data_IF_757518801365
#
_entry.id   IF_757518801365
#
_cell.length_a   1.000
_cell.length_b   1.000
_cell.length_c   1.000
_cell.angle_alpha   90.00
_cell.angle_beta   90.00
_cell.angle_gamma   90.00
#
_symmetry.space_group_name_H-M   'P 1'
#
loop_
_entity.id
_entity.type
_entity.pdbx_description
1 polymer ?
#
# COMPACT_ATOMS: atom_id res chain seq x y z
N UNK A 1 3.20 -19.98 -5.39
CA UNK A 1 1.45 -19.65 -6.05
C UNK A 1 0.51 -19.21 -5.03
N UNK A 2 0.40 -17.47 -5.64
CA UNK A 2 -0.82 -16.95 -4.69
C UNK A 2 -1.52 -17.18 -4.71
N UNK A 3 -2.06 -16.84 -3.27
CA UNK A 3 -3.72 -17.99 -2.63
C UNK A 3 -4.84 -16.92 -4.17
N UNK A 4 -4.70 -16.99 -5.02
CA UNK A 4 -5.51 -16.11 -6.27
C UNK A 4 -7.10 -16.61 -6.32
N UNK A 5 -6.75 -18.31 -6.18
CA UNK A 5 -7.74 -18.67 -7.15
C UNK A 5 -8.93 -18.83 -5.22
N UNK A 6 -7.95 -19.42 -4.02
CA UNK A 6 -8.81 -19.29 -2.88
C UNK A 6 -9.87 -17.80 -2.57
N UNK A 7 -8.89 -16.90 -2.62
CA UNK A 7 -9.33 -15.86 -2.71
C UNK A 7 -10.52 -15.25 -4.01
N UNK A 8 -10.72 -15.73 -4.92
CA UNK A 8 -11.57 -15.49 -6.05
C UNK A 8 -12.68 -16.31 -5.64
N UNK A 9 -12.57 -17.57 -5.21
CA UNK A 9 -13.99 -18.48 -5.03
C UNK A 9 -14.54 -17.53 -3.43
N UNK A 10 -13.95 -17.67 -2.45
CA UNK A 10 -14.71 -16.59 -1.15
C UNK A 10 -15.35 -15.87 -1.45
N UNK A 11 -15.05 -14.98 -2.96
CA UNK A 11 -15.68 -13.89 -3.29
C UNK A 11 -17.14 -14.36 -4.22
N UNK A 12 -16.87 -15.26 -4.42
CA UNK A 12 -17.67 -15.62 -5.71
C UNK A 12 -19.21 -15.55 -5.21
N UNK A 13 -19.96 -15.24 -5.53
CA UNK A 13 -21.34 -15.42 -5.40
C UNK A 13 -22.06 -16.87 -6.19
N UNK A 14 -22.84 -17.58 -5.37
CA UNK A 14 -23.33 -18.31 -6.33
C UNK A 14 -24.14 -17.88 -6.74
N UNK A 15 -25.11 -17.35 -6.69
CA UNK A 15 -26.22 -16.77 -7.54
C UNK A 15 -25.68 -15.79 -9.01
N UNK A 16 -24.61 -15.10 -8.97
CA UNK A 16 -24.34 -14.39 -10.10
C UNK A 16 -23.35 -15.02 -10.80
N UNK A 17 -22.66 -15.89 -9.60
CA UNK A 17 -21.38 -16.60 -10.27
C UNK A 17 -20.30 -15.84 -10.61
N UNK A 18 -19.91 -14.21 -10.29
CA UNK A 18 -19.19 -13.23 -10.24
C UNK A 18 -18.52 -12.95 -9.00
N UNK A 19 -17.59 -12.40 -8.83
CA UNK A 19 -16.61 -11.77 -7.23
C UNK A 19 -17.83 -10.42 -7.17
N UNK A 20 -17.96 -10.30 -5.69
CA UNK A 20 -18.75 -9.76 -5.11
C UNK A 20 -17.53 -9.04 -3.87
N UNK A 21 -17.95 -7.56 -4.03
CA UNK A 21 -17.02 -6.81 -3.15
C UNK A 21 -18.21 -5.71 -2.19
N UNK A 22 -19.04 -6.34 -0.93
CA UNK A 22 -19.91 -6.05 -0.39
C UNK A 22 -21.25 -6.04 -1.35
N UNK A 23 -21.49 -4.46 -2.17
CA UNK A 23 -23.23 -4.45 -2.67
C UNK A 23 -22.28 -4.42 -4.19
N UNK A 24 -21.17 -4.58 -4.24
CA UNK A 24 -20.35 -4.48 -5.32
C UNK A 24 -19.83 -5.38 -6.83
N UNK A 25 -19.67 -5.70 -8.25
CA UNK A 25 -19.36 -6.41 -8.31
C UNK A 25 -18.45 -5.84 -9.35
N UNK A 26 -17.09 -5.37 -8.61
CA UNK A 26 -16.11 -5.17 -9.10
C UNK A 26 -15.17 -5.95 -10.70
N UNK A 27 -15.40 -4.85 -11.73
CA UNK A 27 -14.64 -5.42 -12.86
C UNK A 27 -13.68 -6.08 -13.54
N UNK A 28 -12.65 -5.37 -12.85
CA UNK A 28 -11.79 -5.42 -13.00
C UNK A 28 -10.83 -7.01 -12.24
N UNK A 29 -11.22 -7.22 -11.44
CA UNK A 29 -11.20 -8.14 -10.05
C UNK A 29 -11.90 -9.68 -10.92
N UNK A 30 -12.80 -9.24 -11.43
CA UNK A 30 -13.47 -10.40 -12.15
C UNK A 30 -12.75 -10.56 -13.36
N UNK A 31 -12.00 -9.65 -14.54
CA UNK A 31 -11.43 -9.98 -15.55
C UNK A 31 -9.91 -10.53 -15.05
N UNK A 32 -9.32 -10.47 -13.55
CA UNK A 32 -8.20 -10.43 -12.91
C UNK A 32 -8.51 -12.42 -12.81
N UNK A 33 -9.83 -12.86 -12.26
CA UNK A 33 -10.57 -14.06 -11.71
C UNK A 33 -9.99 -14.98 -13.32
N UNK A 34 -11.19 -14.06 -14.13
CA UNK A 34 -10.84 -15.10 -15.23
C UNK A 34 -9.41 -15.51 -16.07
N UNK A 35 -8.55 -14.33 -16.18
CA UNK A 35 -7.03 -14.88 -16.24
C UNK A 35 -6.31 -15.89 -15.11
N UNK A 36 -6.73 -15.46 -13.68
CA UNK A 36 -6.26 -17.03 -12.67
C UNK A 36 -6.99 -18.28 -13.01
N UNK A 37 -8.12 -18.26 -13.44
CA UNK A 37 -8.64 -19.57 -14.32
C UNK A 37 -7.92 -20.17 -15.43
N UNK A 38 -7.42 -19.58 -16.13
CA UNK A 38 -6.30 -19.76 -17.41
C UNK A 38 -5.41 -20.36 -17.17
N UNK A 39 -4.49 -19.89 -15.80
CA UNK A 39 -3.25 -19.83 -16.03
C UNK A 39 -3.15 -21.22 -14.99
N UNK A 40 -4.37 -21.92 -14.27
CA UNK A 40 -4.41 -23.56 -13.57
C UNK A 40 -4.19 -24.59 -15.12
N UNK A 41 -4.32 -23.95 -16.64
CA UNK A 41 -3.87 -24.95 -17.52
C UNK A 41 -4.78 -26.64 -16.88
N UNK A 42 -6.02 -26.43 -16.08
CA UNK A 42 -7.09 -27.29 -16.39
C UNK A 42 -8.10 -27.06 -16.94
N UNK A 43 -8.74 -28.10 -17.58
CA UNK A 43 -9.50 -27.83 -19.08
C UNK A 43 -11.10 -27.16 -18.73
N UNK A 44 -11.36 -27.82 -17.63
CA UNK A 44 -12.97 -27.04 -16.35
C UNK A 44 -12.77 -25.98 -16.02
N UNK A 45 -11.41 -25.31 -15.84
CA UNK A 45 -11.35 -24.22 -15.26
C UNK A 45 -10.94 -23.45 -16.62
N UNK A 46 -10.47 -23.26 -17.36
CA UNK A 46 -10.27 -22.67 -18.15
C UNK A 46 -11.86 -22.66 -19.27
N UNK A 47 -12.40 -23.13 -19.32
CA UNK A 47 -13.48 -23.29 -19.65
C UNK A 47 -14.51 -22.38 -18.88
N UNK A 48 -14.98 -22.68 -17.80
CA UNK A 48 -15.24 -21.50 -16.93
C UNK A 48 -15.00 -20.34 -17.15
N UNK A 49 -13.41 -19.96 -17.07
CA UNK A 49 -12.98 -18.80 -17.99
C UNK A 49 -13.27 -17.82 -18.93
N UNK A 50 -13.58 -18.55 -19.57
CA UNK A 50 -14.56 -18.67 -21.05
C UNK A 50 -15.83 -17.99 -20.70
N UNK A 51 -16.75 -18.76 -19.86
CA UNK A 51 -17.81 -18.10 -19.75
C UNK A 51 -18.12 -16.92 -19.01
N UNK A 52 -17.25 -17.25 -18.19
CA UNK A 52 -16.38 -15.44 -17.54
C UNK A 52 -16.82 -14.46 -18.94
N UNK A 53 -15.28 -14.39 -19.39
CA UNK A 53 -15.20 -13.66 -20.09
C UNK A 53 -16.06 -13.00 -20.98
N UNK A 54 -17.32 -14.14 -21.86
CA UNK A 54 -18.42 -13.98 -22.28
C UNK A 54 -18.79 -13.15 -21.90
N UNK A 55 -19.48 -13.44 -20.59
CA UNK A 55 -20.28 -12.35 -19.59
C UNK A 55 -20.04 -11.34 -19.17
N UNK A 56 -18.61 -10.71 -18.81
CA UNK A 56 -18.05 -10.08 -18.30
C UNK A 56 -18.25 -9.02 -19.85
N UNK A 57 -17.81 -9.28 -21.34
CA UNK A 57 -17.65 -8.57 -22.57
C UNK A 57 -19.03 -8.20 -22.55
N UNK A 58 -20.25 -8.74 -22.38
CA UNK A 58 -21.48 -7.97 -22.14
C UNK A 58 -21.55 -6.87 -21.70
N UNK A 59 -20.55 -6.10 -20.62
CA UNK A 59 -20.93 -4.77 -20.05
C UNK A 59 -19.95 -4.42 -20.94
N UNK A 60 -19.44 -4.69 -21.97
CA UNK A 60 -18.56 -3.56 -22.72
C UNK A 60 -19.43 -2.94 -23.66
N UNK A 61 -19.12 -1.67 -23.75
CA UNK A 61 -19.85 -0.80 -24.89
C UNK A 61 -19.14 0.47 -25.32
N UNK A 62 -18.33 1.24 -24.68
CA UNK A 62 -17.70 2.41 -25.24
C UNK A 62 -16.09 2.27 -24.38
N UNK A 63 -16.50 1.30 -23.44
CA UNK A 63 -15.25 1.01 -22.45
C UNK A 63 -15.88 0.15 -21.16
N UNK A 64 -15.35 -0.34 -20.01
CA UNK A 64 -15.95 -1.25 -18.94
C UNK A 64 -16.03 -0.17 -18.02
N UNK A 65 -17.30 -0.28 -16.84
CA UNK A 65 -17.83 0.31 -15.67
C UNK A 65 -16.59 0.29 -14.63
N UNK A 66 -16.65 0.28 -13.45
CA UNK A 66 -16.11 0.49 -12.17
C UNK A 66 -16.57 -1.11 -11.80
N UNK A 67 -17.82 -1.00 -11.52
CA UNK A 67 -18.60 -2.29 -10.78
C UNK A 67 -20.00 -2.21 -12.27
N UNK A 68 -20.16 -3.73 -12.54
CA UNK A 68 -21.16 -4.17 -13.03
C UNK A 68 -22.45 -2.98 -12.85
N UNK A 69 -22.66 -2.90 -12.09
CA UNK A 69 -24.14 -2.16 -11.72
C UNK A 69 -24.39 -0.69 -12.34
N UNK A 70 -23.32 0.23 -12.64
CA UNK A 70 -22.91 0.96 -13.04
C UNK A 70 -23.25 1.18 -14.47
N UNK A 71 -23.02 0.09 -15.57
CA UNK A 71 -23.13 0.12 -17.05
C UNK A 71 -24.78 0.37 -17.26
N UNK A 72 -24.93 1.56 -18.29
CA UNK A 72 -23.70 1.78 -19.32
C UNK A 72 -22.33 2.59 -18.63
N UNK A 73 -22.05 3.03 -17.54
CA UNK A 73 -21.47 3.96 -17.63
C UNK A 73 -20.01 3.27 -17.74
N UNK A 74 -18.88 4.55 -18.55
CA UNK A 74 -17.67 4.45 -18.54
C UNK A 74 -17.14 4.12 -17.28
N UNK A 75 -16.12 3.48 -16.66
CA UNK A 75 -15.08 4.19 -15.75
C UNK A 75 -13.84 5.04 -16.29
N UNK A 76 -13.02 5.72 -15.24
CA UNK A 76 -11.57 6.20 -15.57
C UNK A 76 -11.37 5.89 -16.59
N UNK A 77 -9.90 6.69 -17.22
CA UNK A 77 -8.97 5.41 -18.26
C UNK A 77 -8.04 4.99 -17.55
N UNK A 78 -7.42 5.63 -16.50
CA UNK A 78 -6.83 4.60 -15.46
C UNK A 78 -7.36 3.25 -15.42
N UNK A 79 -9.14 3.30 -15.22
CA UNK A 79 -9.68 1.48 -15.30
C UNK A 79 -9.38 1.07 -16.67
N UNK A 80 -9.70 2.04 -17.11
CA UNK A 80 -9.79 1.00 -19.05
C UNK A 80 -7.98 0.17 -18.98
N UNK A 81 -7.32 1.09 -18.54
CA UNK A 81 -5.99 0.25 -18.41
C UNK A 81 -5.32 -0.60 -17.62
N UNK A 82 -6.54 -0.42 -16.37
CA UNK A 82 -6.07 -1.79 -15.45
C UNK A 82 -7.15 -2.93 -16.16
N UNK A 83 -7.98 -2.80 -16.56
CA UNK A 83 -8.71 -3.49 -17.10
C UNK A 83 -8.24 -4.21 -18.46
N UNK A 84 -7.26 -4.09 -19.63
CA UNK A 84 -6.66 -4.23 -20.47
C UNK A 84 -5.55 -5.25 -19.48
N UNK A 85 -4.91 -5.25 -18.64
CA UNK A 85 -3.67 -5.71 -18.02
C UNK A 85 -3.98 -7.55 -17.85
N UNK A 86 -5.17 -8.24 -17.74
CA UNK A 86 -5.38 -9.17 -17.89
C UNK A 86 -5.71 -9.45 -19.28
N UNK A 87 -6.13 -8.49 -19.70
CA UNK A 87 -6.43 -9.19 -21.34
C UNK A 87 -5.21 -9.54 -21.99
N UNK A 88 -3.98 -8.43 -21.89
CA UNK A 88 -3.21 -8.76 -22.40
C UNK A 88 -2.56 -10.14 -22.21
N UNK A 89 -2.32 -10.41 -21.21
CA UNK A 89 -1.95 -11.67 -21.00
C UNK A 89 -2.82 -12.90 -21.50
N UNK A 90 -4.12 -12.79 -21.31
CA UNK A 90 -4.42 -13.93 -21.98
C UNK A 90 -4.65 -13.82 -23.53
N UNK A 91 -4.26 -13.03 -24.25
CA UNK A 91 -3.77 -12.86 -25.82
C UNK A 91 -2.72 -13.24 -25.59
N UNK A 92 -1.69 -12.53 -25.18
CA UNK A 92 -0.24 -13.03 -25.14
C UNK A 92 0.43 -14.40 -24.96
N UNK A 93 -0.25 -15.01 -23.61
CA UNK A 93 -0.38 -16.59 -23.87
C UNK A 93 -1.37 -17.67 -23.41
N UNK A 94 -2.41 -17.44 -23.38
CA UNK A 94 -3.52 -17.74 -23.29
C UNK A 94 -4.42 -18.29 -25.09
N UNK A 95 -4.04 -17.08 -26.01
CA UNK A 95 -4.98 -17.36 -27.21
C UNK A 95 -5.17 -18.24 -27.84
N UNK A 96 -4.55 -19.60 -27.78
CA UNK A 96 -4.15 -21.14 -28.16
C UNK A 96 -5.52 -21.98 -27.91
N UNK A 97 -6.16 -21.73 -26.43
CA UNK A 97 -6.84 -22.15 -25.94
C UNK A 97 -8.38 -21.34 -25.62
N UNK A 98 -8.52 -20.20 -26.58
CA UNK A 98 -9.60 -19.50 -26.51
C UNK A 98 -10.05 -19.54 -28.35
N UNK A 99 -11.40 -19.60 -28.43
CA UNK A 99 -12.17 -20.18 -29.38
C UNK A 99 -11.88 -18.87 -30.41
N UNK A 100 -12.08 -19.08 -31.71
CA UNK A 100 -12.32 -17.51 -32.55
C UNK A 100 -13.12 -16.53 -32.37
N UNK A 101 -13.93 -16.83 -32.36
CA UNK A 101 -15.11 -15.56 -31.91
C UNK A 101 -14.74 -15.13 -30.42
N UNK A 102 -14.65 -15.85 -29.27
CA UNK A 102 -14.36 -15.02 -27.94
C UNK A 102 -12.53 -13.97 -27.89
N UNK A 103 -11.79 -15.18 -29.28
CA UNK A 103 -10.46 -14.22 -29.49
C UNK A 103 -10.56 -12.98 -30.30
N UNK A 104 -11.10 -13.00 -30.73
CA UNK A 104 -11.60 -11.91 -32.01
C UNK A 104 -12.12 -10.66 -31.36
N UNK A 105 -13.35 -11.23 -30.43
CA UNK A 105 -13.64 -10.30 -29.02
C UNK A 105 -13.08 -9.49 -28.09
N UNK A 106 -11.98 -10.44 -27.78
CA UNK A 106 -11.10 -10.17 -26.73
C UNK A 106 -10.15 -9.10 -27.44
N UNK A 107 -9.54 -9.12 -28.73
CA UNK A 107 -8.81 -8.84 -29.17
C UNK A 107 -9.56 -6.97 -29.42
N UNK A 108 -10.35 -6.97 -29.86
CA UNK A 108 -11.09 -6.11 -30.33
C UNK A 108 -11.42 -4.74 -29.03
N UNK A 109 -11.44 -5.69 -27.96
CA UNK A 109 -11.73 -5.07 -26.59
C UNK A 109 -10.37 -4.62 -25.83
N UNK A 110 -9.55 -5.40 -26.12
CA UNK A 110 -8.24 -5.04 -26.09
C UNK A 110 -7.66 -3.71 -26.09
N UNK A 111 -7.63 -3.54 -28.10
CA UNK A 111 -7.32 -2.65 -28.74
C UNK A 111 -8.06 -1.41 -28.49
N UNK A 112 -9.07 -1.50 -28.03
CA UNK A 112 -10.22 -0.37 -27.51
C UNK A 112 -9.34 -0.06 -26.18
N UNK A 113 -9.50 -0.30 -25.40
CA UNK A 113 -8.81 -0.29 -24.17
C UNK A 113 -7.22 0.55 -24.22
N UNK A 114 -6.46 0.09 -24.66
CA UNK A 114 -4.97 0.37 -24.85
C UNK A 114 -5.01 1.59 -25.65
N UNK A 115 -5.73 1.80 -26.59
CA UNK A 115 -5.76 3.14 -27.17
C UNK A 115 -6.50 4.48 -26.33
N UNK A 116 -7.32 4.14 -25.46
CA UNK A 116 -7.40 5.12 -24.64
C UNK A 116 -6.22 6.33 -24.15
N UNK A 117 -7.25 7.79 -24.38
CA UNK A 117 -5.89 8.71 -23.75
C UNK A 117 -6.28 8.54 -22.10
N UNK A 118 -4.93 8.84 -21.01
CA UNK A 118 -4.65 8.68 -19.70
C UNK A 118 -4.28 9.73 -19.23
N UNK A 119 -4.43 10.40 -18.57
CA UNK A 119 -3.47 11.61 -17.72
C UNK A 119 -2.22 11.38 -16.99
N UNK A 120 -2.48 10.04 -16.02
CA UNK A 120 -1.64 9.64 -15.44
C UNK A 120 -0.84 8.69 -15.89
N UNK A 121 0.67 9.47 -15.72
CA UNK A 121 2.04 9.13 -15.98
C UNK A 121 2.23 7.18 -15.94
N UNK A 122 1.66 7.05 -14.76
CA UNK A 122 1.77 5.45 -14.68
C UNK A 122 1.23 4.34 -15.32
N UNK A 123 -0.25 5.08 -15.75
CA UNK A 123 -0.98 4.44 -16.52
C UNK A 123 -0.47 4.39 -18.26
N UNK A 124 -0.10 5.68 -18.24
CA UNK A 124 0.89 6.05 -19.62
C UNK A 124 1.78 4.89 -19.95
N UNK A 125 2.70 4.64 -19.25
CA UNK A 125 3.58 3.59 -19.08
C UNK A 125 3.18 1.86 -18.97
N UNK A 126 2.18 1.80 -18.53
CA UNK A 126 1.53 0.35 -18.61
C UNK A 126 0.92 0.32 -20.06
N UNK A 127 0.21 1.19 -20.58
CA UNK A 127 -0.09 1.14 -22.08
C UNK A 127 0.92 1.16 -22.96
N UNK A 128 2.03 1.89 -22.62
CA UNK A 128 3.25 1.67 -23.31
C UNK A 128 4.05 0.50 -23.09
N UNK A 129 3.96 -0.17 -22.50
CA UNK A 129 4.02 -1.84 -22.10
C UNK A 129 3.95 -2.49 -22.61
N UNK A 130 2.41 -2.61 -22.60
CA UNK A 130 1.31 -3.72 -23.58
C UNK A 130 1.06 -3.34 -25.05
N UNK A 131 1.91 -2.09 -25.15
CA UNK A 131 2.28 -2.06 -26.91
C UNK A 131 3.96 -2.28 -27.32
N UNK A 132 4.50 -2.78 -26.54
CA UNK A 132 5.86 -3.00 -26.56
C UNK A 132 6.85 -1.53 -27.28
N UNK A 133 6.18 -0.49 -26.49
CA UNK A 133 7.18 0.43 -26.71
C UNK A 133 7.96 0.72 -25.58
N UNK A 134 9.22 1.67 -25.42
CA UNK A 134 9.84 1.90 -24.85
C UNK A 134 9.34 3.07 -23.82
N UNK A 135 9.28 2.68 -22.21
CA UNK A 135 8.94 3.44 -21.40
C UNK A 135 9.85 4.24 -20.57
N UNK A 136 9.33 5.39 -20.42
CA UNK A 136 10.22 6.72 -19.25
C UNK A 136 10.51 6.01 -18.07
N UNK A 137 11.83 6.76 -18.03
CA UNK A 137 11.99 6.78 -16.60
C UNK A 137 10.98 7.32 -15.27
N UNK A 138 10.45 6.59 -14.43
CA UNK A 138 9.41 6.58 -13.88
C UNK A 138 9.87 6.36 -12.15
N UNK A 139 9.61 6.92 -11.07
CA UNK A 139 9.86 6.54 -9.98
C UNK A 139 8.93 6.87 -9.11
N UNK A 140 8.12 5.53 -8.79
CA UNK A 140 6.92 5.39 -7.96
C UNK A 140 6.58 6.11 -6.65
N UNK A 141 5.67 7.37 -6.40
CA UNK A 141 5.46 7.62 -4.99
C UNK A 141 4.52 7.08 -4.08
N UNK A 142 4.30 6.37 -4.71
CA UNK A 142 3.05 5.11 -3.71
C UNK A 142 3.75 3.67 -3.73
N UNK A 143 3.82 3.06 -2.65
CA UNK A 143 3.40 1.48 -2.85
C UNK A 143 2.79 0.75 -3.91
N UNK A 144 1.56 1.20 -4.26
CA UNK A 144 0.57 0.14 -5.18
C UNK A 144 1.04 0.97 -6.47
N UNK A 145 1.36 1.28 -7.02
CA UNK A 145 2.43 2.13 -8.40
C UNK A 145 3.71 1.36 -8.10
N UNK A 146 4.41 0.94 -7.88
CA UNK A 146 5.54 -0.08 -7.47
C UNK A 146 4.99 -1.64 -8.28
N UNK A 147 3.86 -1.64 -7.42
CA UNK A 147 3.55 -3.04 -8.48
C UNK A 147 3.14 -3.16 -9.60
N UNK A 148 2.71 -1.96 -10.06
CA UNK A 148 1.91 -1.70 -10.88
C UNK A 148 3.14 -1.07 -12.49
N UNK A 149 4.27 -0.41 -11.95
CA UNK A 149 5.57 -0.29 -12.45
C UNK A 149 6.49 -1.65 -12.94
N UNK A 150 6.46 -2.46 -11.87
CA UNK A 150 6.86 -3.89 -11.95
C UNK A 150 6.37 -4.98 -13.02
N UNK A 151 5.16 -4.43 -13.00
CA UNK A 151 4.21 -5.47 -13.65
C UNK A 151 4.51 -4.85 -15.45
N UNK A 152 4.89 -3.48 -16.02
CA UNK A 152 4.94 -2.96 -16.96
C UNK A 152 6.82 -3.74 -17.66
N UNK A 153 7.43 -3.75 -16.58
CA UNK A 153 8.86 -3.93 -16.76
C UNK A 153 8.27 -5.82 -17.08
N UNK A 154 7.50 -6.73 -16.39
CA UNK A 154 7.25 -7.69 -16.62
C UNK A 154 6.43 -8.10 -18.17
N UNK A 155 6.02 -7.36 -18.09
CA UNK A 155 4.79 -6.97 -19.89
C UNK A 155 6.18 -6.94 -20.63
N UNK A 156 7.08 -5.65 -20.58
CA UNK A 156 8.31 -5.82 -21.68
C UNK A 156 9.44 -7.13 -21.71
N UNK A 157 8.99 -7.88 -21.36
CA UNK A 157 10.51 -9.02 -20.62
C UNK A 157 11.78 -8.61 -20.79
N UNK A 158 11.64 -6.97 -20.60
CA UNK A 158 13.22 -6.44 -20.28
C UNK A 158 13.67 -7.11 -18.68
N UNK A 159 14.93 -6.42 -19.04
CA UNK A 159 15.77 -6.54 -17.32
C UNK A 159 15.76 -5.50 -16.94
N UNK A 160 15.43 -4.60 -15.98
CA UNK A 160 15.23 -3.51 -15.79
C UNK A 160 16.16 -3.63 -14.45
N UNK A 161 17.46 -3.93 -14.73
CA UNK A 161 18.35 -3.88 -13.31
C UNK A 161 17.85 -2.65 -12.07
N UNK A 162 17.83 -1.53 -12.99
CA UNK A 162 18.19 -0.02 -11.85
C UNK A 162 16.59 -0.22 -11.32
N UNK A 163 15.59 -0.23 -11.87
CA UNK A 163 14.09 -0.43 -11.34
C UNK A 163 13.42 -1.42 -10.55
N UNK A 164 13.98 -2.56 -11.09
CA UNK A 164 14.50 -3.75 -9.24
C UNK A 164 15.13 -3.60 -8.29
N UNK A 165 16.33 -3.00 -9.01
CA UNK A 165 17.33 -2.50 -7.43
C UNK A 165 16.42 -1.80 -6.72
N UNK A 166 15.90 -0.14 -7.20
CA UNK A 166 15.25 0.50 -6.93
C UNK A 166 13.61 -0.22 -5.65
N UNK A 167 13.74 -1.23 -6.72
CA UNK A 167 12.05 -1.59 -5.55
C UNK A 167 12.65 -2.56 -4.93
N UNK A 168 13.94 -3.42 -5.05
CA UNK A 168 14.20 -4.17 -3.75
C UNK A 168 14.93 -3.25 -2.32
N UNK A 169 15.07 -1.86 -2.74
CA UNK A 169 16.32 -0.80 -1.61
C UNK A 169 14.44 -0.67 -1.01
N UNK A 170 13.36 -0.40 -1.52
CA UNK A 170 12.26 -0.13 -0.83
C UNK A 170 11.46 -1.65 0.01
N UNK A 171 11.67 -2.62 -0.35
CA UNK A 171 11.35 -4.04 0.46
C UNK A 171 12.29 -4.30 1.64
N UNK A 172 11.42 -4.45 2.90
CA UNK A 172 12.26 -5.09 3.67
C UNK A 172 12.02 -6.75 3.72
N UNK A 173 13.13 -7.50 3.83
CA UNK A 173 13.31 -8.40 3.13
C UNK A 173 12.43 -9.47 4.09
N UNK A 174 12.93 -9.30 5.91
CA UNK A 174 12.30 -9.98 7.08
C UNK A 174 10.93 -10.02 7.39
N UNK A 175 10.38 -8.46 7.19
CA UNK A 175 9.04 -7.87 7.47
C UNK A 175 7.99 -8.41 5.90
N UNK A 176 8.50 -8.24 4.80
CA UNK A 176 7.92 -8.94 4.17
C UNK A 176 6.81 -7.77 3.48
N UNK A 177 7.18 -6.28 3.86
CA UNK A 177 6.32 -5.14 3.23
C UNK A 177 7.34 -4.60 2.78
N UNK A 178 6.72 -3.54 2.24
CA UNK A 178 7.01 -2.09 1.43
C UNK A 178 7.86 -1.34 2.69
N UNK A 179 9.32 -0.99 2.74
CA UNK A 179 10.15 0.01 3.26
C UNK A 179 10.36 1.27 3.12
N UNK A 180 9.71 1.47 1.73
CA UNK A 180 9.92 3.22 1.28
C UNK A 180 9.52 4.16 1.22
N UNK A 181 9.59 5.31 0.66
CA UNK A 181 9.01 6.69 1.00
C UNK A 181 7.78 6.58 1.91
N UNK A 182 7.21 6.63 3.32
CA UNK A 182 5.78 7.01 3.82
C UNK A 182 4.73 7.99 3.37
N UNK A 183 4.77 8.04 2.19
CA UNK A 183 3.76 8.97 1.47
C UNK A 183 2.61 8.30 1.58
N UNK A 184 2.00 7.39 1.68
CA UNK A 184 0.61 6.79 2.21
C UNK A 184 0.03 5.54 2.22
N UNK A 185 -0.02 5.17 3.81
CA UNK A 185 -0.19 3.68 4.04
C UNK A 185 -1.64 3.52 4.64
N UNK A 186 -2.27 2.67 3.73
CA UNK A 186 -3.54 2.13 4.60
C UNK A 186 -3.25 0.96 5.21
N UNK A 187 -3.82 0.73 6.51
CA UNK A 187 -3.73 -0.15 7.31
C UNK A 187 -5.13 -1.27 7.34
N UNK A 188 -4.78 -2.59 7.74
CA UNK A 188 -5.86 -3.34 7.80
C UNK A 188 -5.96 -3.76 9.01
N UNK A 189 -6.55 -2.79 10.35
CA UNK A 189 -6.64 -3.18 11.44
C UNK A 189 -4.87 -2.70 12.05
N UNK A 190 -3.89 -3.61 12.73
CA UNK A 190 -2.96 -3.61 12.84
C UNK A 190 -1.88 -3.54 11.99
N UNK A 191 -2.08 -4.17 10.79
CA UNK A 191 -0.80 -4.29 10.36
C UNK A 191 -0.98 -2.96 8.61
N UNK A 192 0.10 -3.15 7.95
CA UNK A 192 -0.15 -2.35 6.75
C UNK A 192 -1.19 -3.65 5.57
N UNK A 193 -1.33 -2.54 4.94
CA UNK A 193 -2.72 -3.12 4.34
C UNK A 193 -1.71 -3.51 2.72
N UNK A 194 -1.69 -4.98 2.76
CA UNK A 194 -1.33 -6.05 1.87
C UNK A 194 -1.58 -4.88 0.30
N UNK A 195 -0.65 -5.21 -0.55
CA UNK A 195 -0.40 -4.33 -1.97
C UNK A 195 -0.61 -5.32 -3.38
N UNK A 196 -0.60 -4.61 -4.00
CA UNK A 196 -0.17 -5.44 -5.69
C UNK A 196 1.85 -5.82 -5.71
N UNK A 197 2.09 -4.77 -4.94
CA UNK A 197 3.69 -4.45 -5.00
C UNK A 197 4.30 -5.69 -3.86
N UNK A 198 3.59 -6.38 -2.72
CA UNK A 198 3.54 -7.29 -1.92
C UNK A 198 3.78 -8.37 -2.28
N UNK A 199 2.64 -8.98 -3.19
CA UNK A 199 2.63 -10.15 -4.36
C UNK A 199 3.70 -10.39 -5.06
N UNK A 200 3.95 -9.09 -5.78
CA UNK A 200 5.21 -8.94 -6.60
C UNK A 200 6.35 -9.78 -6.00
N UNK A 201 7.29 -8.96 -5.03
CA UNK A 201 8.09 -9.19 -3.83
C UNK A 201 8.05 -10.76 -3.27
N UNK A 202 6.79 -11.15 -2.69
CA UNK A 202 6.70 -12.35 -2.42
C UNK A 202 6.94 -13.24 -3.67
N UNK A 203 6.79 -13.60 -5.08
CA UNK A 203 6.74 -14.46 -5.91
C UNK A 203 8.24 -13.99 -6.30
N UNK A 204 8.81 -12.87 -6.08
CA UNK A 204 10.08 -12.45 -6.80
C UNK A 204 10.69 -13.26 -6.11
N UNK A 205 10.95 -13.26 -4.82
CA UNK A 205 11.58 -13.52 -3.24
C UNK A 205 11.33 -14.92 -3.12
N UNK A 206 10.54 -15.57 -3.62
CA UNK A 206 9.56 -16.65 -2.84
C UNK A 206 9.87 -17.16 -2.05
N UNK A 207 9.49 -15.77 -1.12
CA UNK A 207 9.22 -15.72 0.43
C UNK A 207 7.74 -15.48 1.07
N UNK A 208 6.68 -15.98 2.04
CA UNK A 208 5.71 -15.58 2.19
C UNK A 208 5.65 -15.58 3.38
N UNK A 209 5.39 -14.27 4.28
CA UNK A 209 4.61 -14.01 5.35
C UNK A 209 3.41 -14.78 6.15
N UNK A 210 3.05 -14.55 6.77
CA UNK A 210 1.91 -14.63 7.87
C UNK A 210 1.17 -14.16 7.07
N UNK A 211 1.21 -12.76 6.69
CA UNK A 211 0.21 -12.16 6.16
C UNK A 211 -0.10 -12.05 4.55
N UNK A 212 0.60 -12.50 3.82
CA UNK A 212 0.42 -12.99 2.42
C UNK A 212 -0.48 -14.63 2.45
N UNK A 213 -0.23 -15.04 4.02
CA UNK A 213 -0.44 -16.54 3.61
C UNK A 213 -1.89 -16.76 3.81
N UNK A 214 -2.34 -15.22 4.65
CA UNK A 214 -3.91 -15.40 4.89
C UNK A 214 -4.89 -14.83 3.67
N UNK A 215 -6.20 -15.24 3.49
CA UNK A 215 -7.07 -15.00 2.42
C UNK A 215 -7.38 -13.32 2.66
N UNK A 216 -6.78 -12.43 1.15
CA UNK A 216 -7.38 -11.12 0.79
C UNK A 216 -7.35 -11.04 -0.48
N UNK A 217 -8.69 -10.00 -0.57
CA UNK A 217 -8.61 -9.41 -1.90
C UNK A 217 -8.11 -9.27 -2.74
N UNK A 218 -6.99 -8.66 -2.75
CA UNK A 218 -5.31 -8.38 -2.81
C UNK A 218 -5.29 -9.70 -4.37
N UNK A 219 -5.08 -10.50 -3.25
CA UNK A 219 -4.53 -11.68 -3.90
C UNK A 219 -5.43 -12.23 -5.50
N UNK A 220 -6.75 -11.59 -5.78
CA UNK A 220 -7.19 -11.80 -7.10
C UNK A 220 -6.03 -11.18 -8.50
N UNK A 221 -5.35 -9.90 -8.18
CA UNK A 221 -4.78 -9.23 -8.52
C UNK A 221 -3.05 -10.03 -8.61
N UNK A 222 -3.26 -10.87 -8.32
CA UNK A 222 -1.94 -11.73 -8.17
C UNK A 222 -1.68 -12.49 -9.52
N UNK A 223 -3.19 -12.29 -10.26
CA UNK A 223 -3.06 -13.16 -11.41
C UNK A 223 -2.29 -12.96 -12.09
N UNK A 224 -1.79 -11.03 -11.90
CA UNK A 224 -1.13 -10.59 -13.12
C UNK A 224 0.73 -10.67 -12.76
N UNK A 225 1.13 -11.48 -11.76
CA UNK A 225 2.30 -11.47 -11.50
C UNK A 225 2.61 -13.04 -11.70
N UNK A 226 3.72 -13.02 -12.97
CA UNK A 226 4.06 -14.15 -13.19
C UNK A 226 5.81 -14.07 -12.53
N UNK A 227 6.17 -15.43 -12.73
CA UNK A 227 7.44 -15.75 -12.11
C UNK A 227 8.62 -15.17 -13.06
N UNK A 228 9.63 -14.56 -12.04
CA UNK A 228 11.06 -14.19 -12.81
C UNK A 228 11.80 -15.26 -13.41
N UNK A 229 12.59 -15.25 -14.11
CA UNK A 229 13.40 -16.28 -14.25
C UNK A 229 14.83 -16.30 -13.47
N UNK A 230 15.34 -15.43 -13.30
CA UNK A 230 16.45 -15.18 -12.39
C UNK A 230 15.94 -14.24 -11.04
N UNK A 231 16.70 -14.83 -9.89
CA UNK A 231 16.77 -14.36 -8.49
C UNK A 231 17.79 -13.85 -8.26
N UNK A 232 17.61 -12.45 -7.42
CA UNK A 232 18.39 -11.71 -7.44
C UNK A 232 18.20 -11.41 -5.12
N UNK A 233 18.81 -11.77 -4.45
CA UNK A 233 18.60 -11.69 -3.49
C UNK A 233 19.03 -9.90 -2.72
N UNK A 234 18.03 -8.86 -2.24
CA UNK A 234 17.71 -8.02 -1.92
C UNK A 234 19.30 -7.47 -0.27
N UNK A 235 19.98 -6.72 -0.75
CA UNK A 235 20.76 -6.20 0.38
C UNK A 235 19.10 -5.56 1.62
N UNK A 236 19.51 -5.85 2.60
CA UNK A 236 18.93 -5.23 3.45
C UNK A 236 18.48 -3.75 3.18
N UNK A 237 17.61 -3.13 3.07
CA UNK A 237 17.08 -1.70 3.57
C UNK A 237 17.55 -1.60 4.74
N UNK A 238 17.63 -0.37 5.54
CA UNK A 238 17.52 0.46 6.99
C UNK A 238 16.33 0.50 7.42
N UNK A 239 16.20 -0.26 8.33
CA UNK A 239 14.74 -0.40 9.20
C UNK A 239 13.89 1.38 9.25
N UNK A 240 15.13 1.85 9.32
CA UNK A 240 14.75 3.27 9.63
C UNK A 240 14.46 4.12 8.50
N UNK A 241 13.14 5.07 8.13
CA UNK A 241 13.04 5.81 6.95
C UNK A 241 12.49 6.95 7.38
N UNK A 242 13.04 8.00 7.04
CA UNK A 242 12.54 9.31 7.44
C UNK A 242 12.10 9.66 5.84
N UNK A 243 11.35 10.52 5.99
CA UNK A 243 10.38 11.43 4.99
C UNK A 243 11.08 13.03 5.01
N UNK A 244 12.31 13.53 4.08
CA UNK A 244 12.20 15.01 4.19
C UNK A 244 11.58 15.41 3.07
N UNK A 245 10.57 15.83 2.91
CA UNK A 245 9.81 16.49 1.90
C UNK A 245 8.61 17.53 2.12
N UNK A 246 9.16 18.31 1.87
CA UNK A 246 8.14 19.87 1.65
C UNK A 246 6.72 19.37 0.78
N UNK A 247 5.86 19.82 1.10
CA UNK A 247 4.50 19.70 0.56
C UNK A 247 2.66 20.13 1.14
N UNK A 248 1.87 20.40 0.51
CA UNK A 248 0.53 20.08 1.13
C UNK A 248 0.35 18.87 1.79
N UNK A 249 0.27 18.69 2.93
CA UNK A 249 0.43 17.33 3.61
C UNK A 249 -1.40 16.83 3.89
N UNK A 250 -2.32 17.88 3.89
CA UNK A 250 -3.81 17.52 4.08
C UNK A 250 -4.49 16.20 3.86
N UNK A 251 -3.61 15.02 2.83
CA UNK A 251 -4.47 14.23 2.52
C UNK A 251 -4.19 12.73 3.90
N UNK A 252 -5.33 11.85 3.85
CA UNK A 252 -5.57 11.06 4.44
C UNK A 252 -4.30 10.34 4.83
N UNK A 253 -3.63 9.77 5.46
CA UNK A 253 -2.85 9.00 5.70
C UNK A 253 -0.68 8.91 5.07
N UNK A 254 -0.44 9.88 5.11
CA UNK A 254 0.83 9.93 5.33
C UNK A 254 1.34 10.10 6.67
N UNK A 255 2.54 10.11 6.49
CA UNK A 255 3.68 10.03 7.66
C UNK A 255 4.87 10.28 7.38
N UNK A 256 5.53 11.17 8.32
CA UNK A 256 6.74 12.32 8.06
C UNK A 256 7.70 11.12 8.42
N UNK A 257 7.71 9.90 9.49
CA UNK A 257 8.73 9.24 9.64
C UNK A 257 8.15 7.58 10.09
N UNK A 258 8.73 6.53 9.36
CA UNK A 258 8.49 5.47 9.50
C UNK A 258 9.83 4.30 10.01
N UNK A 259 9.53 4.01 11.28
CA UNK A 259 10.12 2.60 11.59
C UNK A 259 9.81 1.91 11.73
N UNK A 260 10.34 0.71 11.04
CA UNK A 260 9.26 -1.12 11.22
C UNK A 260 10.44 -1.31 11.78
N UNK A 261 10.00 -2.77 12.90
CA UNK A 261 10.19 -3.78 13.40
C UNK A 261 9.62 -4.98 13.50
N UNK A 262 9.85 -5.98 14.28
CA UNK A 262 9.56 -7.32 14.69
C UNK A 262 9.98 -8.16 13.78
N UNK A 263 9.05 -9.70 12.91
CA UNK A 263 9.38 -10.22 12.51
C UNK A 263 8.12 -10.87 11.13
N UNK A 264 8.47 -11.99 10.13
CA UNK A 264 7.20 -12.50 9.40
C UNK A 264 5.83 -13.05 10.00
N UNK A 265 5.77 -13.02 11.56
CA UNK A 265 4.81 -13.26 12.08
C UNK A 265 3.95 -11.92 12.57
N UNK A 266 4.96 -11.41 12.57
CA UNK A 266 4.17 -9.69 13.40
C UNK A 266 4.90 -8.65 12.66
N UNK A 267 4.38 -7.65 11.67
CA UNK A 267 4.87 -6.06 11.89
C UNK A 267 4.52 -5.53 12.78
N UNK A 268 5.73 -4.32 13.12
CA UNK A 268 5.69 -3.44 14.11
C UNK A 268 6.69 -2.30 13.49
N UNK A 269 5.56 -1.00 14.30
CA UNK A 269 5.70 0.79 13.55
C UNK A 269 5.49 1.06 14.39
N UNK A 270 6.44 2.25 14.50
CA UNK A 270 6.12 3.45 14.70
C UNK A 270 5.75 4.25 13.76
N UNK A 271 4.99 5.62 13.32
CA UNK A 271 4.72 6.42 12.42
C UNK A 271 4.30 7.64 13.37
N UNK A 272 5.05 8.57 12.66
CA UNK A 272 4.91 10.11 12.87
C UNK A 272 3.85 10.44 11.69
N UNK A 273 2.60 11.20 12.31
CA UNK A 273 2.05 12.14 11.38
C UNK A 273 1.53 13.39 11.78
N UNK A 274 1.91 14.25 11.06
CA UNK A 274 1.91 16.26 11.55
C UNK A 274 1.59 16.42 10.20
N UNK A 275 1.57 17.61 10.07
CA UNK A 275 1.13 18.59 9.51
C UNK A 275 2.96 20.01 9.56
N UNK A 276 3.86 19.18 10.09
CA UNK A 276 4.95 20.09 10.51
C UNK A 276 5.80 19.99 9.00
N UNK A 277 6.94 20.82 9.24
CA UNK A 277 8.02 20.42 7.64
C UNK A 277 9.23 19.38 9.10
N UNK A 278 9.77 17.99 8.57
CA UNK A 278 10.56 18.27 9.03
C UNK A 278 11.80 17.99 8.36
N UNK A 279 13.12 18.18 9.02
CA UNK A 279 14.35 18.01 8.74
C UNK A 279 15.34 17.14 9.38
N UNK A 280 16.03 16.14 8.88
CA UNK A 280 17.17 14.87 9.32
C UNK A 280 18.26 15.95 9.57
N UNK A 281 18.95 16.03 10.90
CA UNK A 281 20.23 16.12 11.32
C UNK A 281 20.70 14.67 11.13
N UNK A 282 22.40 14.62 11.80
CA UNK A 282 23.08 14.17 11.77
C UNK A 282 22.16 12.93 12.79
N UNK A 283 21.87 13.45 13.91
CA UNK A 283 21.62 12.15 14.79
C UNK A 283 19.98 12.71 15.59
N UNK A 284 19.36 13.59 14.49
CA UNK A 284 17.93 13.96 15.21
C UNK A 284 17.38 14.48 14.16
N UNK A 285 16.36 14.44 14.21
CA UNK A 285 15.04 15.11 13.43
C UNK A 285 13.77 16.19 13.89
N UNK A 286 14.30 17.09 13.50
CA UNK A 286 13.38 18.57 13.19
C UNK A 286 12.41 18.41 13.28
N UNK A 287 11.60 19.34 14.19
CA UNK A 287 9.70 19.29 13.59
C UNK A 287 9.55 20.83 13.94
N UNK A 288 9.59 21.36 12.56
CA UNK A 288 9.34 23.18 12.61
C UNK A 288 8.14 22.81 12.90
N UNK A 289 7.67 23.74 13.90
CA UNK A 289 6.01 24.16 14.19
C UNK A 289 5.69 25.48 13.27
N UNK A 290 3.90 25.22 13.23
CA UNK A 290 3.71 26.70 11.95
C UNK A 290 4.10 27.85 13.30
N UNK A 291 3.27 28.93 12.33
CA UNK A 291 3.79 30.04 12.87
C UNK A 291 2.82 30.74 14.14
N UNK A 292 1.50 29.99 13.94
CA UNK A 292 0.22 30.17 14.43
C UNK A 292 0.28 28.93 15.89
N UNK A 293 -0.30 29.62 17.34
CA UNK A 293 -0.22 28.33 17.75
C UNK A 293 -1.59 27.99 18.24
N UNK A 294 -2.29 27.09 17.99
CA UNK A 294 -3.49 26.14 17.79
C UNK A 294 -4.16 27.00 19.10
N UNK A 295 -5.12 27.59 18.70
CA UNK A 295 -6.31 27.92 20.06
C UNK A 295 -6.97 26.46 20.28
N UNK A 296 -6.89 25.71 19.81
CA UNK A 296 -7.75 24.47 21.16
C UNK A 296 -6.48 23.93 21.75
N UNK A 297 -7.18 23.80 22.82
CA UNK A 297 -6.43 23.25 23.83
C UNK A 297 -6.45 21.82 24.29
N UNK A 298 -6.89 20.75 22.71
CA UNK A 298 -6.68 20.03 22.81
C UNK A 298 -6.15 19.10 21.98
N UNK A 299 -5.49 20.16 20.61
CA UNK A 299 -4.93 19.74 19.73
C UNK A 299 -3.54 19.23 19.75
N UNK A 300 -3.08 18.25 19.44
CA UNK A 300 -1.71 17.34 19.33
C UNK A 300 -1.69 17.45 18.01
N UNK A 301 0.06 18.60 18.17
CA UNK A 301 0.26 19.47 16.94
C UNK A 301 1.48 17.83 16.05
N UNK A 302 1.84 17.59 16.89
CA UNK A 302 3.15 16.33 17.05
C UNK A 302 2.68 15.08 17.37
N UNK A 303 2.37 14.11 16.49
CA UNK A 303 1.61 12.69 16.86
C UNK A 303 2.23 11.40 16.44
N UNK A 304 3.20 10.46 16.93
CA UNK A 304 3.89 9.18 16.92
C UNK A 304 2.10 8.39 17.25
N UNK A 305 2.27 7.04 16.39
CA UNK A 305 1.60 6.21 16.46
C UNK A 305 2.30 4.84 16.87
N UNK A 306 1.81 3.93 17.35
CA UNK A 306 2.79 2.37 17.77
C UNK A 306 1.39 1.54 17.97
N UNK A 307 1.61 0.20 17.66
CA UNK A 307 0.57 -0.44 17.63
C UNK A 307 0.58 -0.81 19.16
N UNK A 308 -0.91 -0.84 19.42
CA UNK A 308 -1.00 -1.21 20.96
C UNK A 308 -1.19 -3.06 20.63
N UNK A 309 -0.71 -3.42 21.87
CA UNK A 309 -0.95 -4.69 22.16
C UNK A 309 -0.56 -5.57 23.71
N UNK A 310 -1.09 -6.26 24.37
CA UNK A 310 -0.68 -7.07 25.28
C UNK A 310 0.84 -6.73 25.80
N UNK A 311 1.88 -6.98 24.64
CA UNK A 311 3.38 -6.99 24.92
C UNK A 311 3.61 -5.59 24.64
N UNK A 312 3.57 -4.54 24.06
CA UNK A 312 3.95 -3.52 24.13
C UNK A 312 3.35 -2.53 25.00
N UNK A 313 4.76 -2.16 25.82
CA UNK A 313 4.70 -1.42 27.16
C UNK A 313 5.28 -0.44 27.11
N UNK A 314 4.09 0.86 27.31
CA UNK A 314 5.18 2.23 27.22
C UNK A 314 5.39 3.31 28.68
N UNK A 315 6.22 3.82 28.46
CA UNK A 315 7.57 4.05 29.92
C UNK A 315 7.69 5.11 29.69
N UNK A 316 7.72 6.42 31.27
CA UNK A 316 8.52 7.80 30.52
C UNK A 316 9.27 7.38 32.21
N UNK A 317 10.58 7.77 31.46
CA UNK A 317 11.81 7.82 32.84
C UNK A 317 11.53 6.39 33.51
N UNK A 318 11.48 5.09 32.95
CA UNK A 318 11.34 4.14 33.26
C UNK A 318 9.86 3.78 33.75
N UNK A 319 8.91 5.08 34.36
CA UNK A 319 7.49 4.49 35.04
C UNK A 319 6.24 4.05 34.04
N UNK A 320 5.52 3.92 34.74
CA UNK A 320 4.33 3.61 33.25
C UNK A 320 3.62 5.09 34.30
N UNK A 321 3.47 5.79 33.12
CA UNK A 321 3.17 7.14 33.23
C UNK A 321 2.10 7.41 31.95
N UNK A 322 1.67 8.32 31.79
CA UNK A 322 0.78 8.94 30.23
C UNK A 322 1.08 10.46 30.24
N UNK A 323 1.73 11.12 30.88
CA UNK A 323 2.24 11.97 30.71
C UNK A 323 3.77 12.42 30.79
N UNK A 324 4.38 13.47 29.90
CA UNK A 324 5.92 13.69 30.06
C UNK A 324 5.99 15.08 29.17
N UNK A 325 7.22 15.57 29.79
CA UNK A 325 7.62 16.77 29.04
C UNK A 325 9.17 16.39 28.61
N UNK A 326 9.34 17.75 27.86
CA UNK A 326 10.65 17.36 27.28
C UNK A 326 11.86 17.50 27.80
N UNK A 327 12.91 16.60 27.46
CA UNK A 327 13.96 16.06 27.98
C UNK A 327 14.14 14.67 28.96
N UNK A 328 12.63 13.90 29.16
CA UNK A 328 12.53 12.98 29.34
C UNK A 328 11.95 12.17 28.40
N UNK A 329 12.47 10.23 28.34
CA UNK A 329 12.69 9.49 27.67
C UNK A 329 11.26 8.99 27.77
N UNK A 330 10.71 8.46 26.83
CA UNK A 330 9.50 8.05 26.22
C UNK A 330 10.05 6.50 25.78
N UNK A 331 9.60 6.00 26.32
CA UNK A 331 10.25 4.44 26.03
C UNK A 331 9.28 3.47 25.44
N UNK A 332 9.28 2.72 24.15
CA UNK A 332 8.45 1.39 24.11
C UNK A 332 9.06 0.19 23.68
N UNK A 333 8.33 -0.58 24.93
CA UNK A 333 9.18 -1.85 24.99
C UNK A 333 8.21 -2.72 24.42
N UNK A 334 8.65 -3.41 23.92
CA UNK A 334 8.03 -4.98 22.92
C UNK A 334 9.40 -6.35 23.03
N UNK A 335 8.53 -7.13 22.78
CA UNK A 335 9.46 -8.68 22.81
C UNK A 335 10.98 -8.61 22.42
N UNK A 336 10.45 -7.58 21.43
CA UNK A 336 11.54 -7.87 19.89
C UNK A 336 12.43 -6.75 20.39
N UNK A 337 12.11 -6.04 20.55
CA UNK A 337 12.96 -3.82 20.77
C UNK A 337 12.66 -3.29 21.91
N UNK A 338 13.58 -2.11 21.99
CA UNK A 338 13.27 -1.30 22.76
C UNK A 338 13.24 0.04 21.98
N UNK A 339 12.76 1.33 21.80
CA UNK A 339 12.88 2.31 21.27
C UNK A 339 12.79 3.24 22.00
N UNK A 340 13.76 4.17 22.22
CA UNK A 340 13.71 5.03 23.32
C UNK A 340 13.47 6.16 22.45
N UNK A 341 12.39 7.36 22.79
CA UNK A 341 12.33 8.85 22.11
C UNK A 341 12.65 10.15 22.84
N UNK A 342 13.65 10.66 22.71
CA UNK A 342 13.70 12.33 23.83
C UNK A 342 13.42 13.57 22.35
N UNK A 343 12.92 13.88 23.12
CA UNK A 343 12.15 15.18 22.74
C UNK A 343 12.90 15.81 23.10
N UNK A 344 13.17 17.10 22.58
CA UNK A 344 13.99 18.41 22.81
C UNK A 344 13.80 19.63 22.03
N UNK A 345 13.81 20.48 23.11
CA UNK A 345 13.74 22.06 21.90
C UNK A 345 14.68 22.66 21.75
N UNK A 346 15.05 22.96 20.42
CA UNK A 346 16.12 23.26 19.33
C UNK A 346 16.56 24.56 19.56
N UNK A 347 14.87 25.05 19.53
CA UNK A 347 14.97 27.24 18.97
C UNK A 347 13.72 27.10 19.47
N UNK A 348 13.59 28.91 19.83
CA UNK A 348 12.29 29.43 20.32
C UNK A 348 11.77 28.86 21.99
N UNK A 349 10.93 29.32 22.24
CA UNK A 349 10.72 28.92 23.69
C UNK A 349 9.52 28.96 24.10
N UNK A 350 8.78 28.01 24.96
CA UNK A 350 7.96 27.55 25.52
C UNK A 350 7.83 26.21 26.53
N UNK A 351 6.22 26.23 26.21
CA UNK A 351 6.14 25.13 27.38
C UNK A 351 4.93 23.88 26.58
N UNK A 352 5.41 22.77 26.68
CA UNK A 352 5.32 21.94 26.20
C UNK A 352 4.65 20.58 26.91
N UNK A 353 3.82 19.92 26.56
CA UNK A 353 3.35 18.40 27.54
C UNK A 353 3.05 17.24 26.35
N UNK A 354 3.40 16.24 26.66
CA UNK A 354 3.48 15.03 26.08
C UNK A 354 2.45 14.00 26.61
N UNK A 355 1.36 13.54 25.53
CA UNK A 355 0.61 12.64 26.37
C UNK A 355 0.43 11.22 25.51
N UNK A 356 0.59 10.50 26.42
CA UNK A 356 0.63 8.80 25.57
C UNK A 356 -1.09 8.05 26.09
N UNK A 357 -1.93 8.09 24.99
CA UNK A 357 -3.06 7.96 25.35
C UNK A 357 -3.38 7.13 23.75
N UNK A 358 -4.73 5.91 23.70
CA UNK A 358 -5.19 5.52 22.73
C UNK A 358 -5.17 6.10 21.75
N UNK A 359 -5.51 5.74 20.32
CA UNK A 359 -5.53 6.22 19.20
C UNK A 359 -5.84 5.63 18.44
N UNK A 360 -5.98 6.03 17.06
CA UNK A 360 -5.53 5.50 15.78
C UNK A 360 -5.51 6.28 14.36
N UNK A 361 -4.56 5.69 14.11
CA UNK A 361 -3.63 6.61 12.59
C UNK A 361 -4.89 6.95 11.52
N UNK A 362 -4.90 8.28 11.14
CA UNK A 362 -5.49 8.85 10.07
C UNK A 362 -5.89 7.37 8.69
N UNK A 363 -4.96 6.60 8.48
CA UNK A 363 -5.01 5.60 7.26
C UNK A 363 -5.31 4.49 7.62
N UNK A 364 -6.23 3.90 9.26
CA UNK A 364 -6.62 2.59 9.72
C UNK A 364 -7.90 2.69 9.31
N UNK A 365 -8.29 2.22 7.75
CA UNK A 365 -9.64 2.36 7.24
C UNK A 365 -10.83 0.95 8.00
N UNK A 366 -10.93 1.15 9.50
CA UNK A 366 -11.97 0.00 10.10
C UNK A 366 -13.06 1.28 10.92
N UNK A 367 -13.58 2.50 10.28
CA UNK A 367 -14.38 3.11 10.83
C UNK A 367 -15.44 3.24 10.50
N UNK A 368 -15.61 2.50 9.58
CA UNK A 368 -16.66 1.88 9.11
C UNK A 368 -17.63 0.51 9.00
N UNK A 369 -18.16 0.57 10.66
CA UNK A 369 -19.40 -0.60 10.99
C UNK A 369 -19.04 -0.78 12.51
N UNK A 370 -19.45 -1.55 13.14
CA UNK A 370 -19.88 -1.76 14.41
C UNK A 370 -18.59 -1.94 15.51
N UNK A 371 -17.02 -1.98 14.80
CA UNK A 371 -15.73 -1.69 15.07
C UNK A 371 -15.31 -0.40 15.25
N UNK A 372 -16.12 1.03 15.07
CA UNK A 372 -15.97 1.92 15.21
C UNK A 372 -14.92 2.73 16.70
N UNK A 373 -15.19 1.82 17.72
CA UNK A 373 -15.00 2.53 18.83
C UNK A 373 -13.62 1.49 18.87
N UNK A 374 -12.83 0.99 18.43
CA UNK A 374 -11.38 0.28 18.66
C UNK A 374 -10.54 0.93 18.07
N UNK A 375 -9.78 1.08 19.56
CA UNK A 375 -8.30 1.69 19.37
C UNK A 375 -7.56 1.02 19.51
N UNK A 376 -6.36 0.35 17.64
CA UNK A 376 -5.26 0.13 17.47
C UNK A 376 -4.14 -0.13 17.81
N UNK A 377 -3.86 1.91 17.99
CA UNK A 377 -2.13 2.25 18.49
C UNK A 377 -2.51 2.49 19.61
N UNK A 378 -1.33 2.89 20.40
CA UNK A 378 -1.31 4.29 21.44
C UNK A 378 -0.66 5.58 20.84
N UNK A 379 -1.48 6.41 20.80
CA UNK A 379 -1.05 7.72 20.26
C UNK A 379 0.11 8.41 21.38
N UNK A 380 1.49 9.31 21.23
CA UNK A 380 2.45 9.66 21.47
C UNK A 380 2.36 10.60 20.79
N UNK A 381 1.35 11.92 21.85
CA UNK A 381 0.97 13.01 21.30
C UNK A 381 2.17 14.17 21.81
N UNK A 382 2.56 14.96 21.33
CA UNK A 382 3.25 16.42 21.93
C UNK A 382 2.31 17.75 21.86
N UNK A 383 1.45 18.09 22.34
CA UNK A 383 1.14 19.51 22.60
C UNK A 383 2.32 20.76 23.08
N UNK A 384 1.89 22.25 22.29
CA UNK A 384 2.14 23.48 23.26
C UNK A 384 0.80 23.48 23.64
N UNK A 385 1.71 24.29 25.14
CA UNK A 385 0.50 24.57 26.00
C UNK A 385 0.55 26.32 25.86
N UNK A 386 2.22 26.51 25.49
CA UNK A 386 2.55 28.24 24.80
C UNK A 386 3.82 28.25 24.33
N UNK A 387 3.71 29.11 23.28
CA UNK A 387 5.30 28.98 22.32
C UNK A 387 5.44 30.50 21.46
N UNK A 388 6.99 30.35 21.42
CA UNK A 388 7.02 31.16 20.27
C UNK A 388 6.67 30.49 19.31
N UNK A 389 6.58 31.64 18.12
CA UNK A 389 6.57 31.58 16.16
C UNK A 389 7.87 30.37 16.43
N UNK A 390 8.01 29.82 14.99
CA UNK A 390 9.34 29.05 14.80
C UNK A 390 9.93 27.87 15.52
N UNK A 391 9.08 27.92 16.38
CA UNK A 391 9.68 26.80 17.50
C UNK A 391 10.28 25.18 16.78
N UNK A 392 11.48 24.91 16.87
CA UNK A 392 12.02 23.50 16.81
C UNK A 392 11.77 22.35 17.93
N UNK A 393 11.30 21.58 17.65
CA UNK A 393 11.32 20.16 18.68
C UNK A 393 12.42 19.27 17.97
N UNK A 394 13.30 18.69 18.27
CA UNK A 394 14.14 17.82 18.02
C UNK A 394 13.65 16.62 18.90
N UNK A 395 13.44 15.51 17.66
CA UNK A 395 13.32 14.17 18.02
C UNK A 395 14.47 13.40 17.99
N UNK A 396 15.39 12.51 19.06
CA UNK A 396 16.88 11.54 19.04
C UNK A 396 15.56 10.55 19.14
N UNK A 397 16.27 9.37 18.49
CA UNK A 397 15.69 8.16 18.41
C UNK A 397 17.22 6.96 18.78
N UNK A 398 17.07 6.40 20.45
CA UNK A 398 18.05 6.52 21.53
C UNK A 398 18.29 4.87 21.27
#
# INVERSE_FOLDING_TARGET
>A
MIKVLEAAREKRSSQTGFLHREDCIPLYENLCFALALFRTHVGEQVEEGKILLRRLFGFFSNGFPLYLHEYPQKGSSSHQIRCALPLYYLLKKYQHVIEPPLKQQLCQIYESLVTEEVSSPLYQILQKAMRGEKIPTYIPQFSHEWGLLLLAYQILEEKPSWVLEEALARWHPELMVYSGEPVQEYQRGKEPELTLYDLFMAEYSQATSKRISQVHSIHIQGALVFPFREKKTAAFPSPFQVLTRKGDWNAQGFHLMRFLWGDEGRIRSLVCQSDMELQKNRDRLDFIYSREVPNEKEQMELTFFTEYDSEAQLFVEGKKQTVFHLGEIVEIRTKEKRVKLLFSLEKGEGIFMGHICRGNRLAQLATNGPKDFTSYDWKIGLRSIDRTPETVIGLRIL
#
